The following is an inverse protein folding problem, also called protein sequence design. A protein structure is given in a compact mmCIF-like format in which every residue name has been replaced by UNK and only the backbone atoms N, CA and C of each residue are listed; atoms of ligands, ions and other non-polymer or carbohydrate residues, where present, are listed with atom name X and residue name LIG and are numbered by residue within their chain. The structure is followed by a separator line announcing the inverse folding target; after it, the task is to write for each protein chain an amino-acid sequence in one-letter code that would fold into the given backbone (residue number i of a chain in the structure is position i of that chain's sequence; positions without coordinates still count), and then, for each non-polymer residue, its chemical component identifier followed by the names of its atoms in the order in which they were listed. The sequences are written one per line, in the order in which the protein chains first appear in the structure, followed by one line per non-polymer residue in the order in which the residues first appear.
data_IF_764471323757
#
_entry.id   IF_764471323757
#
_cell.length_a   1.000
_cell.length_b   1.000
_cell.length_c   1.000
_cell.angle_alpha   90.00
_cell.angle_beta   90.00
_cell.angle_gamma   90.00
#
_symmetry.space_group_name_H-M   'P 1'
#
loop_
_entity.id
_entity.type
_entity.pdbx_description
1 polymer ?
#
# COMPACT_ATOMS: atom_id res chain seq x y z
N UNK A 1 -35.36 -11.66 6.78
CA UNK A 1 -34.33 -12.68 6.94
C UNK A 1 -33.74 -12.16 5.54
N UNK A 2 -33.95 -11.35 4.25
CA UNK A 2 -33.22 -11.78 3.23
C UNK A 2 -31.70 -10.70 2.99
N UNK A 3 -32.05 -9.51 3.99
CA UNK A 3 -30.93 -8.31 3.91
C UNK A 3 -29.32 -9.03 4.66
N UNK A 4 -29.98 -9.64 6.09
CA UNK A 4 -28.56 -10.47 6.31
C UNK A 4 -27.98 -11.56 5.47
N UNK A 5 -28.63 -11.97 4.98
CA UNK A 5 -28.04 -12.91 4.13
C UNK A 5 -27.00 -11.90 2.63
N UNK A 6 -27.72 -10.90 2.50
CA UNK A 6 -26.39 -10.04 1.33
C UNK A 6 -25.23 -9.49 2.13
N UNK A 7 -25.48 -9.19 3.55
CA UNK A 7 -24.29 -8.93 4.16
C UNK A 7 -22.99 -9.89 4.81
N UNK A 8 -23.65 -10.83 4.88
CA UNK A 8 -22.90 -12.49 4.66
C UNK A 8 -22.14 -12.63 3.49
N UNK A 9 -22.63 -12.33 2.38
CA UNK A 9 -22.05 -12.58 0.88
C UNK A 9 -20.78 -11.58 0.42
N UNK A 10 -21.42 -10.21 1.15
CA UNK A 10 -20.51 -8.84 1.09
C UNK A 10 -19.07 -9.38 1.61
N UNK A 11 -19.31 -9.66 3.05
CA UNK A 11 -18.19 -10.23 3.83
C UNK A 11 -16.98 -10.71 3.70
N UNK A 12 -17.93 -11.87 2.95
CA UNK A 12 -16.89 -13.07 2.23
C UNK A 12 -16.42 -12.92 1.35
N UNK A 13 -16.76 -11.94 0.31
CA UNK A 13 -16.37 -11.37 -0.74
C UNK A 13 -15.33 -10.38 -0.43
N UNK A 14 -15.05 -9.79 0.32
CA UNK A 14 -14.00 -9.08 0.55
C UNK A 14 -13.19 -9.69 1.98
N UNK A 15 -13.10 -10.77 1.92
CA UNK A 15 -12.47 -11.77 2.88
C UNK A 15 -11.64 -12.85 2.28
N UNK A 16 -12.14 -12.59 0.99
CA UNK A 16 -11.75 -13.68 -0.32
C UNK A 16 -10.53 -12.55 -1.16
N UNK A 17 -10.81 -11.11 -1.07
CA UNK A 17 -9.65 -10.53 -2.03
C UNK A 17 -8.92 -10.20 -0.99
N UNK A 18 -8.59 -10.67 -0.13
CA UNK A 18 -7.20 -10.73 0.82
C UNK A 18 -6.57 -11.07 0.68
N UNK A 19 -7.07 -12.31 -0.04
CA UNK A 19 -5.70 -13.40 0.12
C UNK A 19 -5.57 -13.45 -1.68
N UNK A 20 -4.32 -12.18 -2.00
CA UNK A 20 -3.84 -13.07 -3.25
C UNK A 20 -2.21 -12.60 -2.32
N UNK A 21 -1.51 -13.61 -2.67
CA UNK A 21 -0.11 -14.27 -2.60
C UNK A 21 0.91 -13.48 -1.77
N UNK A 22 0.86 -13.71 -0.34
CA UNK A 22 2.37 -13.41 -0.24
C UNK A 22 3.75 -14.78 -1.01
N UNK A 23 4.89 -14.03 -1.98
CA UNK A 23 5.35 -14.90 -1.71
C UNK A 23 6.74 -14.76 -0.99
N UNK A 24 6.30 -15.00 0.21
CA UNK A 24 7.65 -15.11 1.22
C UNK A 24 7.59 -15.85 2.43
N UNK A 25 8.16 -17.79 1.94
CA UNK A 25 7.93 -18.55 2.45
C UNK A 25 8.92 -18.60 3.94
N UNK A 26 8.13 -19.21 5.08
CA UNK A 26 9.16 -19.33 6.12
C UNK A 26 10.73 -19.86 6.01
N UNK A 27 11.45 -19.21 5.57
CA UNK A 27 13.30 -19.29 5.30
C UNK A 27 13.72 -18.28 5.17
N UNK A 28 13.76 -17.38 6.49
CA UNK A 28 15.23 -17.16 7.04
C UNK A 28 14.53 -16.60 8.42
N UNK A 29 14.53 -17.42 9.42
CA UNK A 29 15.12 -16.64 10.38
C UNK A 29 16.51 -17.68 10.73
N UNK A 30 17.42 -16.51 10.43
CA UNK A 30 18.80 -16.75 10.13
C UNK A 30 18.85 -15.44 10.98
N UNK A 31 18.82 -16.04 12.23
CA UNK A 31 19.51 -15.69 13.62
C UNK A 31 20.45 -14.28 13.09
N UNK A 32 20.50 -13.21 13.38
CA UNK A 32 21.95 -12.24 13.58
C UNK A 32 22.35 -12.60 14.91
N UNK A 33 23.02 -13.79 14.84
CA UNK A 33 24.38 -13.92 15.84
C UNK A 33 24.97 -12.98 15.52
N UNK A 34 25.04 -11.59 15.52
CA UNK A 34 26.12 -10.57 15.76
C UNK A 34 26.60 -10.85 17.14
N UNK A 35 27.53 -12.07 16.65
CA UNK A 35 28.42 -12.93 17.34
C UNK A 35 29.36 -11.97 16.69
N UNK A 36 29.24 -10.41 17.05
CA UNK A 36 30.56 -9.75 17.38
C UNK A 36 31.81 -11.14 17.89
N UNK A 37 33.29 -11.05 17.52
CA UNK A 37 33.91 -11.85 18.00
C UNK A 37 34.39 -11.29 19.46
N UNK A 38 33.86 -11.92 20.19
CA UNK A 38 34.25 -11.40 21.67
C UNK A 38 35.87 -11.45 21.25
N UNK A 39 36.68 -10.35 21.19
CA UNK A 39 37.67 -10.15 20.58
C UNK A 39 38.49 -10.65 21.88
N UNK A 40 39.12 -11.81 21.70
CA UNK A 40 39.60 -12.27 23.05
C UNK A 40 40.80 -11.16 23.56
N UNK A 41 39.69 -10.93 24.41
CA UNK A 41 41.09 -9.89 25.49
C UNK A 41 42.23 -10.61 25.22
N UNK A 42 43.25 -10.08 24.71
CA UNK A 42 44.65 -9.98 24.43
C UNK A 42 45.09 -10.05 25.69
N UNK A 43 44.69 -11.27 26.76
CA UNK A 43 45.55 -11.27 27.95
C UNK A 43 47.31 -11.79 27.09
N UNK A 44 48.06 -10.93 26.85
CA UNK A 44 49.10 -10.59 26.52
C UNK A 44 49.99 -11.38 27.73
N UNK A 45 50.45 -12.45 27.53
CA UNK A 45 51.41 -13.44 28.86
C UNK A 45 52.28 -12.60 29.21
N UNK A 46 52.51 -12.08 30.30
CA UNK A 46 52.86 -11.21 31.06
C UNK A 46 54.14 -11.43 31.38
N UNK A 47 55.44 -12.10 30.69
CA UNK A 47 56.75 -12.22 31.10
C UNK A 47 57.24 -11.56 32.06
N UNK A 48 57.20 -12.03 32.80
CA UNK A 48 57.98 -11.17 34.46
C UNK A 48 59.39 -11.73 34.66
N UNK A 49 60.32 -10.88 34.41
CA UNK A 49 61.61 -11.06 34.89
C UNK A 49 62.50 -11.74 36.24
N UNK A 50 63.07 -12.74 35.75
CA UNK A 50 63.40 -13.60 36.82
C UNK A 50 64.12 -12.92 38.03
N UNK A 51 63.29 -13.06 39.70
CA UNK A 51 64.19 -12.89 40.54
C UNK A 51 65.36 -13.36 41.58
N UNK A 52 66.02 -12.70 40.74
CA UNK A 52 67.54 -12.43 40.96
C UNK A 52 68.08 -12.11 42.62
N UNK A 53 67.63 -11.71 43.41
CA UNK A 53 67.74 -11.10 44.37
C UNK A 53 67.16 -11.59 46.10
N UNK A 54 67.22 -12.68 45.83
CA UNK A 54 66.71 -13.46 47.59
C UNK A 54 67.39 -14.55 47.87
N UNK A 55 68.71 -13.86 48.13
CA UNK A 55 70.17 -14.54 48.84
C UNK A 55 69.60 -14.98 50.72
N UNK A 56 69.02 -16.41 50.79
CA UNK A 56 68.79 -15.86 52.27
C UNK A 56 69.96 -16.20 52.82
N UNK A 57 70.23 -15.44 54.30
CA UNK A 57 71.27 -15.32 54.72
C UNK A 57 71.35 -16.12 56.07
N UNK A 58 72.32 -17.36 55.32
CA UNK A 58 71.98 -18.63 56.34
C UNK A 58 73.02 -18.44 57.28
N UNK A 59 73.56 -18.24 58.32
CA UNK A 59 75.22 -18.17 58.52
C UNK A 59 75.47 -19.88 59.31
N UNK A 60 75.78 -20.24 58.35
CA UNK A 60 76.13 -21.32 58.36
C UNK A 60 77.17 -21.37 59.99
N UNK A 61 77.90 -21.14 59.75
CA UNK A 61 79.17 -20.84 60.58
C UNK A 61 78.49 -20.59 61.99
N UNK A 62 77.88 -19.95 62.61
CA UNK A 62 77.05 -19.75 63.90
C UNK A 62 76.87 -21.05 64.52
N UNK A 63 75.83 -21.82 63.37
CA UNK A 63 75.06 -22.87 63.81
C UNK A 63 75.94 -24.31 64.21
N UNK A 64 77.10 -24.10 63.33
CA UNK A 64 78.44 -25.15 62.92
C UNK A 64 79.00 -25.51 64.41
N UNK A 65 79.10 -23.92 65.24
CA UNK A 65 79.74 -23.49 66.59
C UNK A 65 78.58 -24.00 67.47
N UNK A 66 77.13 -23.53 67.30
CA UNK A 66 76.23 -24.32 68.05
C UNK A 66 75.89 -25.70 68.42
N UNK A 67 76.01 -26.67 67.66
CA UNK A 67 76.45 -27.93 67.18
C UNK A 67 77.41 -28.40 68.04
N UNK A 68 78.29 -28.20 67.68
CA UNK A 68 79.80 -28.28 68.43
C UNK A 68 79.70 -28.60 69.81
N UNK A 69 79.54 -27.35 70.38
CA UNK A 69 78.92 -26.98 72.03
C UNK A 69 78.06 -27.80 73.00
N UNK A 70 76.86 -28.71 71.63
CA UNK A 70 75.74 -29.23 72.12
C UNK A 70 76.28 -30.97 71.94
N UNK A 71 77.95 -31.32 71.45
CA UNK A 71 78.68 -32.55 71.82
C UNK A 71 78.51 -33.12 70.34
N UNK A 72 78.24 -32.33 69.47
CA UNK A 72 78.44 -32.84 67.70
C UNK A 72 79.75 -32.93 67.47
N UNK A 73 80.44 -34.15 66.95
CA UNK A 73 81.56 -33.40 66.11
C UNK A 73 81.57 -32.36 65.05
N UNK A 74 82.83 -31.49 65.34
CA UNK A 74 82.34 -30.77 63.70
C UNK A 74 82.02 -31.50 62.30
N UNK A 75 83.17 -32.52 62.02
CA UNK A 75 82.50 -33.13 60.91
C UNK A 75 80.73 -33.51 60.35
N UNK A 76 80.16 -34.02 61.96
CA UNK A 76 78.73 -34.16 61.65
C UNK A 76 78.41 -32.97 61.58
N UNK A 77 78.40 -31.93 62.75
CA UNK A 77 77.52 -30.49 62.61
C UNK A 77 78.11 -29.88 61.00
N UNK A 78 79.01 -29.61 60.35
CA UNK A 78 78.73 -29.52 59.44
C UNK A 78 77.98 -29.84 58.14
N UNK A 79 78.38 -31.57 58.35
CA UNK A 79 77.43 -32.40 57.61
C UNK A 79 75.39 -32.18 57.40
N UNK A 80 75.35 -31.73 58.58
CA UNK A 80 73.94 -31.51 58.92
C UNK A 80 73.90 -30.21 58.76
N UNK A 81 74.83 -29.13 59.02
CA UNK A 81 74.24 -27.65 58.45
C UNK A 81 74.22 -27.69 56.78
N UNK A 82 75.04 -28.35 56.51
CA UNK A 82 74.79 -28.25 54.75
C UNK A 82 73.72 -29.39 53.92
N UNK A 83 73.03 -30.23 55.00
CA UNK A 83 71.62 -30.61 54.26
C UNK A 83 70.74 -29.69 54.72
N UNK A 84 70.94 -28.88 55.74
CA UNK A 84 69.77 -27.84 56.13
C UNK A 84 69.85 -26.59 54.94
N UNK A 85 71.20 -25.97 54.96
CA UNK A 85 71.33 -25.15 53.53
C UNK A 85 70.59 -25.48 52.31
N UNK A 86 70.76 -27.09 51.81
CA UNK A 86 70.48 -27.40 50.38
C UNK A 86 69.22 -27.36 50.71
N UNK A 87 68.81 -28.08 51.63
CA UNK A 87 66.88 -28.11 51.78
C UNK A 87 66.58 -26.97 51.96
N UNK A 88 66.67 -26.26 52.50
CA UNK A 88 66.27 -24.79 52.81
C UNK A 88 66.15 -24.14 51.40
N UNK A 89 67.15 -24.11 50.64
CA UNK A 89 67.79 -22.81 49.14
C UNK A 89 66.68 -23.72 48.23
N UNK A 90 66.50 -25.57 48.07
CA UNK A 90 65.70 -25.94 47.41
C UNK A 90 63.98 -25.26 48.18
N UNK A 91 63.46 -25.60 48.97
CA UNK A 91 62.48 -25.28 49.58
C UNK A 91 61.92 -23.92 49.06
N UNK A 92 62.90 -22.82 49.54
CA UNK A 92 62.50 -21.50 49.01
C UNK A 92 62.64 -21.01 47.39
N UNK A 93 63.22 -22.06 46.33
CA UNK A 93 62.73 -22.03 45.10
C UNK A 93 61.91 -22.11 45.09
N UNK A 94 60.88 -23.43 45.26
CA UNK A 94 59.75 -23.65 45.14
C UNK A 94 58.96 -22.85 45.52
N UNK A 95 58.74 -22.28 46.76
CA UNK A 95 57.87 -21.07 47.48
C UNK A 95 58.12 -19.78 46.66
N UNK A 96 59.08 -19.16 46.30
CA UNK A 96 59.25 -18.21 45.99
C UNK A 96 58.91 -18.21 44.08
N UNK A 97 58.55 -19.26 43.69
CA UNK A 97 58.10 -19.50 42.45
C UNK A 97 56.93 -19.45 42.18
N UNK A 98 56.08 -20.12 43.42
CA UNK A 98 54.67 -19.81 43.57
C UNK A 98 54.12 -18.24 43.66
N UNK A 99 55.02 -17.83 44.64
CA UNK A 99 54.13 -16.39 45.22
C UNK A 99 54.61 -15.01 44.49
N UNK A 100 53.73 -14.72 44.43
CA UNK A 100 53.86 -13.52 43.70
C UNK A 100 53.71 -12.27 44.37
N UNK A 101 54.89 -11.29 44.02
CA UNK A 101 55.36 -10.58 44.71
C UNK A 101 54.71 -8.92 44.32
N UNK A 102 54.95 -7.80 45.56
CA UNK A 102 54.26 -6.34 45.50
C UNK A 102 54.84 -6.18 44.02
N UNK A 103 55.70 -5.79 43.46
CA UNK A 103 56.11 -5.67 42.59
C UNK A 103 55.13 -6.26 40.90
N UNK A 104 55.07 -7.05 41.65
CA UNK A 104 54.19 -8.03 39.99
C UNK A 104 52.98 -7.68 40.02
N UNK A 105 52.47 -7.70 41.66
CA UNK A 105 50.73 -7.06 41.65
C UNK A 105 50.63 -5.83 41.51
N UNK A 106 51.28 -4.59 41.63
CA UNK A 106 51.58 -3.56 41.24
C UNK A 106 51.31 -2.89 39.43
N UNK A 107 52.34 -3.84 38.72
CA UNK A 107 52.63 -4.09 37.32
C UNK A 107 50.94 -4.76 36.84
N UNK A 108 50.33 -5.71 37.63
CA UNK A 108 49.02 -6.17 37.46
C UNK A 108 48.12 -5.03 37.46
N UNK A 109 48.37 -4.71 38.06
CA UNK A 109 47.35 -3.13 38.47
C UNK A 109 47.29 -2.76 37.78
N UNK A 110 48.25 -1.67 37.17
CA UNK A 110 48.37 -0.77 36.49
C UNK A 110 47.97 -1.28 34.99
N UNK A 111 48.37 -1.93 34.55
CA UNK A 111 47.68 -3.09 33.47
C UNK A 111 46.04 -3.12 33.68
N UNK A 112 45.19 -3.51 34.47
CA UNK A 112 44.06 -3.66 35.01
C UNK A 112 43.65 -2.21 34.59
N UNK A 113 44.30 -1.17 35.43
CA UNK A 113 43.72 -0.20 35.44
C UNK A 113 43.85 0.66 33.80
N UNK A 114 44.82 0.42 32.91
CA UNK A 114 44.81 0.92 31.34
C UNK A 114 43.61 0.30 31.02
N UNK A 115 43.85 -0.69 30.92
CA UNK A 115 42.08 -1.67 30.47
C UNK A 115 40.63 -0.91 31.06
N UNK A 116 40.83 -0.34 31.87
CA UNK A 116 39.39 0.29 32.64
C UNK A 116 39.74 1.55 31.74
N UNK A 117 40.89 1.95 31.70
CA UNK A 117 40.61 3.54 31.00
C UNK A 117 40.51 3.28 29.64
N UNK A 118 41.13 2.94 28.94
CA UNK A 118 40.60 2.02 27.70
C UNK A 118 39.06 1.83 27.29
N UNK A 119 38.51 0.89 28.31
CA UNK A 119 37.18 1.05 28.08
C UNK A 119 35.97 2.14 28.45
N UNK A 120 36.29 2.59 28.88
CA UNK A 120 36.14 3.94 29.42
C UNK A 120 36.06 5.25 28.74
N UNK A 121 37.21 5.02 27.77
CA UNK A 121 37.64 5.77 26.29
C UNK A 121 35.97 5.34 25.54
N UNK A 122 35.86 3.92 25.31
CA UNK A 122 35.17 3.62 24.24
C UNK A 122 33.84 3.86 24.36
N UNK A 123 33.41 3.28 25.60
CA UNK A 123 32.00 3.90 26.52
C UNK A 123 32.10 5.50 26.14
N UNK A 124 32.69 6.40 25.90
CA UNK A 124 32.54 7.91 25.85
C UNK A 124 32.36 8.07 24.69
N UNK A 125 33.05 7.49 23.92
CA UNK A 125 33.19 7.65 21.60
C UNK A 125 31.39 7.31 21.55
N UNK A 126 31.02 5.71 21.99
CA UNK A 126 29.93 5.33 22.07
C UNK A 126 28.98 6.36 22.04
N UNK A 127 29.02 6.61 23.32
CA UNK A 127 28.00 7.79 24.30
C UNK A 127 27.62 9.26 22.95
N UNK A 128 28.96 9.48 22.84
CA UNK A 128 28.78 10.74 22.75
C UNK A 128 29.05 11.26 20.96
N UNK A 129 29.29 10.23 20.20
CA UNK A 129 29.63 10.13 18.45
C UNK A 129 28.01 9.02 18.33
N UNK A 130 28.27 7.79 18.50
CA UNK A 130 27.09 7.24 17.34
C UNK A 130 26.03 7.28 17.92
N UNK A 131 25.65 7.24 19.20
CA UNK A 131 23.89 7.56 19.93
C UNK A 131 23.64 8.81 19.56
N UNK A 132 24.84 10.10 19.47
CA UNK A 132 24.15 11.44 19.06
C UNK A 132 24.06 11.03 17.72
N UNK A 133 24.55 10.67 16.89
CA UNK A 133 24.44 10.75 15.28
C UNK A 133 22.95 9.35 15.09
N UNK A 134 22.75 8.47 15.70
CA UNK A 134 21.31 7.69 15.64
C UNK A 134 20.37 8.22 16.20
N UNK A 135 20.57 9.47 17.54
CA UNK A 135 19.15 9.92 17.96
C UNK A 135 18.79 11.09 16.81
N UNK A 136 19.82 11.82 15.99
CA UNK A 136 20.28 12.91 14.89
C UNK A 136 19.20 12.13 13.49
N UNK A 137 19.91 10.87 13.35
CA UNK A 137 19.18 10.38 12.23
C UNK A 137 17.92 10.24 12.15
N UNK A 138 17.50 9.48 13.25
CA UNK A 138 16.23 9.31 13.84
C UNK A 138 15.06 10.76 13.68
N UNK A 139 15.38 11.51 14.44
CA UNK A 139 14.96 12.96 14.69
C UNK A 139 14.64 13.10 13.04
N UNK A 140 16.02 12.98 12.02
CA UNK A 140 15.43 13.55 10.97
C UNK A 140 14.48 12.37 10.02
N UNK A 141 14.73 11.53 10.17
CA UNK A 141 13.87 10.38 9.55
C UNK A 141 12.58 10.37 9.94
N UNK A 142 12.43 10.69 11.41
CA UNK A 142 10.64 11.38 11.56
C UNK A 142 10.02 12.70 10.94
N UNK A 143 10.89 13.78 10.72
CA UNK A 143 10.74 15.16 10.47
C UNK A 143 10.63 14.94 8.86
N UNK A 144 11.31 14.08 7.93
CA UNK A 144 11.15 13.97 6.41
C UNK A 144 10.20 12.32 6.63
N UNK A 145 9.59 11.94 6.96
CA UNK A 145 8.53 10.96 7.40
C UNK A 145 6.96 11.71 7.54
N UNK A 146 6.96 12.50 7.99
CA UNK A 146 5.90 13.35 8.44
C UNK A 146 5.82 14.38 7.50
N UNK A 147 6.64 14.85 6.57
CA UNK A 147 6.82 15.77 5.73
C UNK A 147 6.34 15.14 4.44
N UNK A 148 7.06 13.80 3.93
CA UNK A 148 6.23 13.17 3.21
C UNK A 148 4.56 12.90 3.62
N UNK A 149 4.22 12.24 4.96
CA UNK A 149 2.98 12.24 5.03
C UNK A 149 1.87 13.51 4.72
N UNK A 150 2.32 14.54 4.69
CA UNK A 150 1.86 15.95 4.90
C UNK A 150 1.48 16.02 3.53
N UNK A 151 2.35 15.96 2.81
CA UNK A 151 2.61 16.10 1.11
C UNK A 151 1.32 15.42 0.45
N UNK A 152 1.52 14.05 0.85
CA UNK A 152 0.57 13.36 0.36
C UNK A 152 -1.16 13.26 0.64
N UNK A 153 -0.94 13.73 1.83
CA UNK A 153 -2.44 14.06 2.16
C UNK A 153 -3.02 15.14 1.11
N UNK A 154 -2.17 16.25 1.42
CA UNK A 154 -2.41 17.79 0.26
C UNK A 154 -2.37 17.00 -1.08
N UNK A 155 -2.08 16.23 -1.24
CA UNK A 155 -1.85 16.26 -3.01
C UNK A 155 -3.21 14.91 -3.12
N UNK A 156 -3.36 14.07 -2.29
CA UNK A 156 -4.80 13.52 -2.17
C UNK A 156 -5.63 14.13 -2.31
N UNK A 157 -5.89 15.30 -1.54
CA UNK A 157 -6.84 16.56 -1.36
C UNK A 157 -7.51 16.73 -2.55
N UNK A 158 -6.26 17.46 -3.08
CA UNK A 158 -6.10 18.04 -4.69
C UNK A 158 -7.02 17.42 -5.52
N UNK A 159 -6.06 16.59 -5.63
CA UNK A 159 -6.68 15.34 -6.43
C UNK A 159 -8.37 14.83 -6.34
N UNK A 160 -8.65 15.04 -5.32
CA UNK A 160 -10.13 14.33 -5.13
C UNK A 160 -10.53 15.60 -5.67
N UNK A 161 -10.31 17.11 -4.92
CA UNK A 161 -11.25 18.29 -5.26
C UNK A 161 -11.05 18.21 -6.81
N UNK A 162 -10.31 18.44 -7.76
CA UNK A 162 -9.82 17.97 -9.01
C UNK A 162 -11.10 17.18 -9.71
N UNK A 163 -11.04 15.77 -9.37
CA UNK A 163 -11.60 14.38 -9.94
C UNK A 163 -13.28 15.09 -9.93
N UNK A 164 -13.47 15.53 -8.98
CA UNK A 164 -14.94 16.08 -8.32
C UNK A 164 -15.19 16.83 -8.95
N UNK A 165 -14.35 18.14 -9.44
CA UNK A 165 -14.54 19.14 -10.61
C UNK A 165 -14.71 18.66 -12.15
N UNK A 166 -13.74 18.40 -11.85
CA UNK A 166 -14.05 17.93 -13.12
C UNK A 166 -14.97 16.66 -13.43
N UNK A 167 -15.78 15.76 -12.95
CA UNK A 167 -17.03 15.04 -12.83
C UNK A 167 -18.43 16.03 -13.11
N UNK A 168 -18.55 16.78 -12.19
CA UNK A 168 -19.04 18.53 -11.96
C UNK A 168 -18.87 18.85 -13.57
N UNK A 169 -18.35 19.21 -14.10
CA UNK A 169 -18.20 19.62 -15.07
C UNK A 169 -18.82 19.04 -16.41
N UNK A 170 -18.09 17.69 -16.71
CA UNK A 170 -19.10 16.61 -17.21
C UNK A 170 -19.87 16.68 -17.42
N UNK A 171 -20.28 16.67 -16.19
CA UNK A 171 -21.87 16.29 -15.63
C UNK A 171 -23.01 17.57 -16.10
N UNK A 172 -22.79 18.56 -15.66
CA UNK A 172 -23.24 20.39 -16.37
C UNK A 172 -23.08 19.83 -17.79
N UNK A 173 -22.19 19.52 -18.04
CA UNK A 173 -22.21 19.62 -19.92
C UNK A 173 -23.03 17.94 -20.68
N UNK A 174 -23.19 17.21 -20.03
CA UNK A 174 -24.16 16.31 -20.30
C UNK A 174 -25.58 16.63 -19.98
N UNK A 175 -25.67 17.32 -18.94
CA UNK A 175 -26.82 17.72 -18.73
C UNK A 175 -27.85 18.95 -19.61
N UNK A 176 -26.92 19.73 -20.06
CA UNK A 176 -26.96 21.15 -20.81
C UNK A 176 -27.47 20.45 -22.21
N UNK A 177 -26.54 19.13 -22.93
CA UNK A 177 -26.34 18.21 -24.34
C UNK A 177 -28.03 17.43 -23.85
N UNK A 178 -28.13 17.03 -23.18
CA UNK A 178 -29.34 16.65 -22.96
C UNK A 178 -30.73 17.38 -22.92
N UNK A 179 -30.78 18.61 -22.66
CA UNK A 179 -31.89 19.22 -22.59
C UNK A 179 -31.98 20.44 -23.91
N UNK A 180 -30.65 20.22 -24.20
CA UNK A 180 -30.79 20.85 -25.98
C UNK A 180 -31.64 19.82 -26.91
N UNK A 181 -31.31 18.39 -26.52
CA UNK A 181 -31.98 17.37 -27.28
C UNK A 181 -33.23 17.00 -27.25
N UNK A 182 -33.61 17.32 -25.87
CA UNK A 182 -35.06 17.53 -25.58
C UNK A 182 -35.97 18.88 -26.16
N UNK A 183 -35.34 19.48 -26.09
CA UNK A 183 -35.81 21.00 -26.82
C UNK A 183 -36.14 20.65 -27.85
N UNK A 184 -34.82 19.96 -28.90
CA UNK A 184 -34.85 19.90 -30.19
C UNK A 184 -36.15 18.92 -30.45
N UNK A 185 -36.03 17.77 -30.00
CA UNK A 185 -37.24 16.67 -29.84
C UNK A 185 -38.82 17.36 -29.62
N UNK A 186 -38.95 18.48 -28.71
CA UNK A 186 -40.41 18.79 -28.30
C UNK A 186 -40.81 20.03 -29.42
N UNK A 187 -39.96 20.79 -30.01
CA UNK A 187 -39.93 21.66 -30.96
C UNK A 187 -40.26 20.51 -32.63
N UNK A 188 -39.25 19.68 -32.95
CA UNK A 188 -39.80 18.62 -33.79
C UNK A 188 -41.29 18.09 -33.94
N UNK A 189 -41.72 17.26 -33.00
CA UNK A 189 -43.24 17.02 -32.29
C UNK A 189 -43.74 18.38 -32.56
N UNK A 190 -43.63 19.40 -32.05
CA UNK A 190 -44.72 20.46 -32.45
C UNK A 190 -45.02 20.65 -33.83
N UNK A 191 -43.68 20.95 -34.55
CA UNK A 191 -44.01 21.02 -36.01
C UNK A 191 -44.70 19.93 -36.68
N UNK A 192 -44.46 18.91 -36.39
CA UNK A 192 -44.95 17.24 -36.87
C UNK A 192 -46.59 17.68 -36.38
N UNK A 193 -46.82 18.30 -35.01
CA UNK A 193 -48.42 18.26 -34.81
C UNK A 193 -49.07 19.06 -35.57
N UNK A 194 -48.09 20.29 -36.19
CA UNK A 194 -48.63 21.46 -36.82
C UNK A 194 -48.93 20.90 -38.25
N UNK A 195 -47.98 20.01 -38.86
CA UNK A 195 -48.26 20.01 -40.11
C UNK A 195 -49.12 18.72 -40.63
N UNK A 196 -49.34 17.89 -39.09
CA UNK A 196 -50.71 16.88 -39.52
C UNK A 196 -51.78 17.46 -39.63
N UNK A 197 -51.98 18.89 -38.78
CA UNK A 197 -53.02 19.37 -38.59
C UNK A 197 -53.45 20.09 -39.72
N UNK A 198 -52.60 20.64 -40.53
CA UNK A 198 -52.36 21.26 -42.03
C UNK A 198 -53.00 20.60 -42.70
N UNK A 199 -52.38 19.32 -42.79
CA UNK A 199 -52.82 18.09 -43.74
C UNK A 199 -54.19 17.54 -43.28
N UNK A 200 -54.48 17.70 -41.95
CA UNK A 200 -56.17 16.87 -41.67
C UNK A 200 -57.12 17.96 -42.26
N UNK A 201 -56.90 19.55 -42.02
CA UNK A 201 -57.46 20.84 -42.41
C UNK A 201 -57.87 20.29 -44.63
N UNK A 202 -56.55 20.43 -44.62
CA UNK A 202 -56.90 19.79 -46.64
C UNK A 202 -57.50 18.92 -46.80
N UNK A 203 -57.35 17.88 -46.22
CA UNK A 203 -57.63 16.48 -46.08
C UNK A 203 -59.44 16.90 -46.07
N UNK A 204 -59.59 17.51 -44.96
CA UNK A 204 -61.30 18.10 -45.27
C UNK A 204 -61.64 18.63 -45.97
N UNK A 205 -61.17 19.75 -46.30
CA UNK A 205 -61.21 20.64 -47.19
C UNK A 205 -61.70 20.09 -48.72
N UNK A 206 -60.31 18.92 -49.47
CA UNK A 206 -60.55 18.34 -50.56
C UNK A 206 -61.71 17.48 -50.13
N UNK A 207 -62.39 16.44 -49.45
CA UNK A 207 -63.51 15.70 -49.07
C UNK A 207 -64.57 16.55 -48.97
N UNK A 208 -64.99 17.20 -48.47
CA UNK A 208 -65.92 18.39 -48.82
C UNK A 208 -66.21 19.03 -50.43
N UNK A 209 -65.23 19.40 -51.21
CA UNK A 209 -64.89 19.63 -52.60
C UNK A 209 -65.30 18.48 -53.47
N UNK A 210 -65.25 16.81 -52.88
CA UNK A 210 -65.79 15.55 -53.43
C UNK A 210 -67.06 15.63 -53.56
N UNK A 211 -67.13 16.01 -52.22
CA UNK A 211 -69.08 15.38 -51.86
C UNK A 211 -69.68 16.93 -52.42
N UNK A 212 -69.68 18.01 -52.33
CA UNK A 212 -70.25 18.86 -53.38
C UNK A 212 -70.26 18.56 -54.63
N UNK A 213 -69.19 18.01 -55.49
CA UNK A 213 -69.18 17.55 -57.14
C UNK A 213 -69.94 16.04 -57.17
N UNK A 214 -70.00 15.56 -55.88
CA UNK A 214 -70.94 14.03 -56.17
C UNK A 214 -71.89 14.60 -56.20
N UNK A 215 -72.69 15.31 -55.02
CA UNK A 215 -73.93 16.24 -55.37
C UNK A 215 -74.63 16.67 -56.26
N UNK A 216 -73.66 17.55 -56.75
CA UNK A 216 -73.79 18.25 -57.71
C UNK A 216 -73.96 17.29 -59.42
N UNK A 217 -73.21 16.62 -59.30
CA UNK A 217 -73.29 15.42 -60.74
C UNK A 217 -74.36 14.28 -60.40
N UNK A 218 -74.94 13.97 -59.34
CA UNK A 218 -76.34 13.08 -58.84
C UNK A 218 -77.41 14.34 -59.37
N UNK A 219 -77.75 15.84 -59.57
CA UNK A 219 -78.37 16.52 -59.68
C UNK A 219 -78.88 16.52 -61.00
N UNK A 220 -77.15 17.12 -61.29
CA UNK A 220 -77.49 16.45 -62.98
C UNK A 220 -77.69 15.45 -63.98
N UNK A 221 -77.25 14.15 -63.68
CA UNK A 221 -78.02 13.08 -63.49
C UNK A 221 -79.63 12.85 -63.16
N UNK A 222 -79.91 13.02 -62.26
CA UNK A 222 -80.99 12.88 -61.92
C UNK A 222 -82.47 13.96 -63.07
N UNK A 223 -81.79 15.34 -63.25
CA UNK A 223 -81.91 15.72 -64.61
C UNK A 223 -82.28 15.65 -65.96
N UNK A 224 -80.94 15.07 -66.06
CA UNK A 224 -80.86 14.07 -67.75
C UNK A 224 -81.83 12.54 -67.67
N UNK A 225 -81.81 12.28 -66.54
CA UNK A 225 -82.83 11.20 -66.68
C UNK A 225 -84.09 11.44 -66.51
N UNK A 226 -84.99 12.51 -65.79
CA UNK A 226 -86.28 13.19 -66.23
C UNK A 226 -86.47 13.94 -67.74
N UNK A 227 -85.72 14.62 -68.28
CA UNK A 227 -85.41 14.64 -69.82
C UNK A 227 -85.50 14.12 -70.73
N UNK A 228 -85.02 12.67 -70.37
CA UNK A 228 -84.66 11.65 -71.10
C UNK A 228 -85.80 11.26 -71.20
N UNK A 229 -86.70 10.69 -70.22
CA UNK A 229 -88.12 10.69 -69.74
C UNK A 229 -88.95 11.25 -70.38
N UNK A 230 -88.70 12.71 -70.42
CA UNK A 230 -89.99 13.37 -71.24
C UNK A 230 -89.81 13.43 -72.63
N UNK A 231 -88.57 13.18 -73.23
CA UNK A 231 -88.16 13.08 -74.82
C UNK A 231 -89.09 11.80 -75.05
N UNK A 232 -88.85 10.50 -74.56
CA UNK A 232 -89.18 9.39 -74.66
C UNK A 232 -90.73 9.43 -74.41
N UNK A 233 -91.57 10.06 -73.84
CA UNK A 233 -92.75 9.70 -73.85
C UNK A 233 -92.91 10.78 -75.06
N UNK A 234 -92.62 12.16 -75.07
CA UNK A 234 -93.25 12.99 -76.11
C UNK A 234 -93.00 12.03 -78.19
N UNK A 235 -91.85 11.57 -77.92
CA UNK A 235 -91.40 10.36 -78.89
C UNK A 235 -93.00 9.44 -79.25
N UNK A 236 -93.20 9.15 -78.20
CA UNK A 236 -94.15 7.57 -77.90
C UNK A 236 -95.39 8.58 -78.25
N UNK A 237 -95.85 10.08 -77.90
CA UNK A 237 -96.85 10.53 -78.62
C UNK A 237 -97.32 10.99 -79.61
N UNK A 238 -95.85 11.68 -79.92
CA UNK A 238 -95.55 11.64 -81.46
C UNK A 238 -96.21 10.88 -82.73
N UNK A 239 -95.34 9.95 -82.36
CA UNK A 239 -95.71 8.54 -82.79
C UNK A 239 -97.14 7.81 -83.39
N UNK A 240 -97.90 8.30 -81.76
CA UNK A 240 -99.27 7.46 -81.58
C UNK A 240 -99.99 8.88 -82.13
N UNK A 241 -99.69 9.88 -82.30
CA UNK A 241 -100.51 10.95 -83.19
C UNK A 241 -100.31 10.48 -84.17
N UNK A 242 -99.14 10.15 -85.13
CA UNK A 242 -98.85 10.29 -86.44
C UNK A 242 -99.63 8.70 -87.05
N UNK A 243 -99.92 7.90 -86.23
CA UNK A 243 -100.59 6.51 -86.13
C UNK A 243 -102.44 6.93 -86.38
N UNK A 244 -102.83 7.40 -85.39
CA UNK A 244 -104.44 7.88 -85.71
C UNK A 244 -104.44 9.05 -86.55
N UNK A 245 -103.27 9.95 -87.26
CA UNK A 245 -103.44 10.59 -88.76
C UNK A 245 -103.56 9.31 -89.66
N UNK A 246 -102.70 8.57 -90.09
CA UNK A 246 -102.90 8.00 -90.98
C UNK A 246 -104.08 6.65 -90.60
N UNK A 247 -104.21 6.84 -88.99
CA UNK A 247 -105.89 5.70 -89.23
C UNK A 247 -107.01 6.80 -90.12
N UNK A 248 -106.75 7.99 -89.93
CA UNK A 248 -107.63 8.97 -90.31
C UNK A 248 -108.05 9.51 -91.45
N UNK A 249 -106.58 9.19 -92.45
CA UNK A 249 -106.67 9.30 -93.56
C UNK A 249 -107.05 8.00 -94.58
N UNK A 250 -106.84 6.89 -93.69
CA UNK A 250 -107.68 5.57 -94.66
C UNK A 250 -109.23 5.27 -93.85
N UNK A 251 -110.34 5.87 -93.77
CA UNK A 251 -111.17 6.30 -93.40
C UNK A 251 -112.25 6.88 -94.57
#
# INVERSE_FOLDING_TARGET
MARIRHLATILRSVSRQLHIGSPWGPRCLRELHFTAPVAAYDMRKVELIPLEQRKLTFDSHAMVIELENNGFQKNQAELIVSALVTLTTSNMDIVYKDMVTSAHQEIALQQIMAHLDSIRKDMVILEKSEFANLRSENAKMKTELDHIRSRLLEESQKFRAEAKLDINLERSRVTDLFTDQENKLMEASTEFHRKNADIDHDTMETNKKIDLEVASLKTILESLKLETIRYLAASVFACLAITLGFYRLWK
#
